data_IF_426501243882
#
_entry.id   IF_426501243882
#
_cell.length_a   1.000
_cell.length_b   1.000
_cell.length_c   1.000
_cell.angle_alpha   90.00
_cell.angle_beta   90.00
_cell.angle_gamma   90.00
#
_symmetry.space_group_name_H-M   'P 1'
#
loop_
_entity.id
_entity.type
_entity.pdbx_description
1 polymer ?
#
# COMPACT_ATOMS: atom_id res chain seq x y z
N UNK A 1 17.21 9.74 -14.93
CA UNK A 1 17.45 9.34 -13.51
C UNK A 1 17.40 10.66 -12.95
N UNK A 2 16.81 10.56 -11.65
CA UNK A 2 16.62 11.53 -10.93
C UNK A 2 17.62 11.92 -9.95
N UNK A 3 18.22 10.28 -9.19
CA UNK A 3 19.11 10.10 -8.55
C UNK A 3 18.81 9.56 -7.46
N UNK A 4 18.48 9.84 -5.67
CA UNK A 4 18.19 8.66 -4.99
C UNK A 4 16.64 9.00 -4.68
N UNK A 5 15.54 7.72 -4.86
CA UNK A 5 14.22 7.41 -4.42
C UNK A 5 14.60 6.93 -3.34
N UNK A 6 13.75 7.91 -2.88
CA UNK A 6 13.08 7.30 -0.97
C UNK A 6 12.13 6.51 -1.37
N UNK A 7 11.26 5.24 -1.17
CA UNK A 7 10.35 4.56 -1.00
C UNK A 7 9.90 4.29 0.04
N UNK A 8 8.60 4.68 0.67
CA UNK A 8 7.71 4.46 2.07
C UNK A 8 6.89 3.19 1.40
N UNK A 9 7.87 2.36 2.20
CA UNK A 9 6.22 0.68 2.03
C UNK A 9 5.55 0.68 3.18
N UNK A 10 4.05 -0.09 2.75
CA UNK A 10 3.31 -0.52 3.76
C UNK A 10 3.39 -1.61 4.39
N UNK A 11 2.90 -1.93 5.10
CA UNK A 11 2.74 -2.62 6.09
C UNK A 11 1.61 -4.13 5.44
N UNK A 12 0.74 -3.73 4.07
CA UNK A 12 0.14 -5.04 3.56
C UNK A 12 0.68 -5.49 2.42
N UNK A 13 1.88 -4.68 1.94
CA UNK A 13 2.36 -5.57 0.87
C UNK A 13 3.78 -4.91 1.01
N UNK A 14 4.67 -6.11 2.10
CA UNK A 14 5.80 -5.61 2.35
C UNK A 14 6.81 -6.20 1.53
N UNK A 15 6.54 -6.85 0.33
CA UNK A 15 7.69 -7.50 -0.83
C UNK A 15 7.14 -6.98 -1.79
N UNK A 16 5.76 -7.34 -2.50
CA UNK A 16 5.73 -6.76 -3.96
C UNK A 16 5.71 -5.43 -4.10
N UNK A 17 5.57 -4.52 -3.15
CA UNK A 17 5.70 -3.24 -3.33
C UNK A 17 7.33 -2.49 -3.62
N UNK A 18 7.88 -2.96 -2.51
CA UNK A 18 9.63 -2.80 -2.71
C UNK A 18 10.15 -3.21 -3.89
N UNK A 19 9.76 -5.04 -4.33
CA UNK A 19 10.09 -5.17 -5.36
C UNK A 19 10.16 -3.93 -6.48
N UNK A 20 8.84 -4.16 -7.15
CA UNK A 20 8.08 -3.00 -8.21
C UNK A 20 8.81 -1.70 -8.10
N UNK A 21 9.14 -1.17 -6.75
CA UNK A 21 9.98 0.28 -6.79
C UNK A 21 10.88 -0.14 -7.40
N UNK A 22 11.87 -1.17 -6.79
CA UNK A 22 13.24 -1.67 -7.03
C UNK A 22 13.61 -1.39 -8.89
N UNK A 23 12.65 -2.34 -9.18
CA UNK A 23 12.83 -2.57 -10.34
C UNK A 23 12.32 -1.24 -11.63
N UNK A 24 11.55 -0.38 -11.18
CA UNK A 24 11.40 0.88 -11.30
C UNK A 24 12.75 1.77 -11.32
N UNK A 25 13.04 2.04 -10.31
CA UNK A 25 13.86 2.75 -9.93
C UNK A 25 15.66 2.58 -10.63
N UNK A 26 15.62 1.15 -10.51
CA UNK A 26 17.48 0.87 -11.40
C UNK A 26 16.67 0.92 -12.36
N UNK A 27 15.85 0.18 -13.63
CA UNK A 27 15.43 0.39 -14.40
C UNK A 27 15.60 1.86 -15.51
N UNK A 28 15.23 2.64 -14.38
CA UNK A 28 15.39 4.34 -15.11
C UNK A 28 16.92 5.16 -14.63
N UNK A 29 17.98 3.90 -14.17
CA UNK A 29 18.97 4.49 -13.95
C UNK A 29 19.39 5.51 -12.25
N UNK A 30 18.47 4.87 -11.24
CA UNK A 30 18.45 5.84 -10.34
C UNK A 30 18.97 4.35 -8.96
N UNK A 31 19.08 5.34 -7.43
CA UNK A 31 19.66 4.30 -6.48
C UNK A 31 18.12 4.48 -5.54
N UNK A 32 17.76 3.71 -4.68
CA UNK A 32 16.56 3.25 -4.21
C UNK A 32 16.95 3.11 -2.54
N UNK A 33 16.74 3.63 -1.30
CA UNK A 33 16.32 3.44 -0.19
C UNK A 33 14.64 2.98 -0.03
N UNK A 34 15.03 2.46 0.96
CA UNK A 34 13.20 1.67 1.44
C UNK A 34 13.42 1.81 2.63
N UNK A 35 11.98 2.51 3.13
CA UNK A 35 11.57 2.86 4.18
C UNK A 35 9.95 1.84 4.76
N UNK A 36 10.58 0.89 5.06
CA UNK A 36 9.74 -0.11 5.40
C UNK A 36 8.99 0.44 6.77
N UNK A 37 7.21 -0.41 7.47
CA UNK A 37 6.57 -0.68 8.09
C UNK A 37 7.37 -1.38 9.09
N UNK A 38 7.32 -1.03 10.64
CA UNK A 38 7.68 -2.09 11.35
C UNK A 38 7.66 -4.03 11.61
N UNK A 39 6.45 -3.99 10.34
CA UNK A 39 6.02 -5.69 9.88
C UNK A 39 6.69 -6.09 8.92
N UNK A 40 7.42 -4.78 8.53
CA UNK A 40 7.78 -5.42 6.62
C UNK A 40 9.56 -5.33 7.11
N UNK A 41 9.91 -5.06 8.26
CA UNK A 41 11.47 -5.14 8.24
C UNK A 41 12.27 -6.38 7.83
N UNK A 42 11.82 -7.55 8.64
CA UNK A 42 12.52 -8.97 8.69
C UNK A 42 12.22 -9.27 7.10
N UNK A 43 11.03 -9.58 6.74
CA UNK A 43 10.88 -10.14 5.24
C UNK A 43 11.71 -9.58 4.09
N UNK A 44 11.60 -7.71 4.13
CA UNK A 44 12.62 -7.27 2.78
C UNK A 44 14.41 -6.83 3.52
N UNK A 45 14.50 -7.32 4.98
CA UNK A 45 15.82 -7.50 5.31
C UNK A 45 16.35 -8.60 4.01
N UNK A 46 15.59 -9.84 4.82
CA UNK A 46 16.02 -10.88 3.42
C UNK A 46 15.82 -11.23 2.03
N UNK A 47 14.97 -10.14 1.55
CA UNK A 47 14.78 -10.04 0.15
C UNK A 47 16.17 -9.01 -0.50
N UNK A 48 16.38 -8.27 0.69
CA UNK A 48 17.38 -7.28 0.13
C UNK A 48 18.76 -7.77 -0.11
N UNK A 49 19.21 -8.76 0.69
CA UNK A 49 20.62 -10.17 0.40
C UNK A 49 20.33 -10.54 -0.83
N UNK A 50 19.00 -11.22 -0.82
CA UNK A 50 18.93 -11.77 -2.42
C UNK A 50 19.47 -10.86 -3.67
N UNK A 51 18.77 -9.46 -3.48
CA UNK A 51 18.91 -8.71 -4.48
C UNK A 51 20.30 -7.90 -4.50
N UNK A 52 21.30 -7.92 -3.47
CA UNK A 52 22.47 -7.59 -3.17
C UNK A 52 23.16 -8.71 -4.19
N UNK A 53 22.70 -9.70 -3.61
CA UNK A 53 24.01 -11.19 -4.31
C UNK A 53 23.33 -10.96 -5.72
N UNK A 54 22.18 -10.59 -6.41
CA UNK A 54 21.96 -10.86 -7.87
C UNK A 54 22.68 -9.54 -8.42
N UNK A 55 22.58 -8.24 -7.56
CA UNK A 55 23.50 -6.74 -8.16
C UNK A 55 24.81 -7.10 -8.23
N UNK A 56 25.57 -7.99 -7.14
CA UNK A 56 27.02 -8.43 -7.40
C UNK A 56 27.35 -9.80 -8.60
N UNK A 57 26.34 -10.40 -9.14
CA UNK A 57 26.26 -11.09 -10.15
C UNK A 57 26.90 -10.10 -11.49
N UNK A 58 26.12 -8.90 -11.75
CA UNK A 58 26.26 -8.29 -12.74
C UNK A 58 27.44 -6.91 -12.52
N UNK A 59 28.08 -7.43 -11.88
CA UNK A 59 28.93 -5.77 -11.24
C UNK A 59 28.58 -4.71 -10.90
N UNK A 60 27.34 -4.84 -10.64
CA UNK A 60 26.77 -3.80 -9.39
C UNK A 60 26.79 -3.38 -8.04
N UNK A 61 27.09 -2.28 -7.88
CA UNK A 61 27.28 -1.90 -6.31
C UNK A 61 25.89 -2.36 -5.47
N UNK A 62 26.09 -3.12 -4.28
CA UNK A 62 24.59 -3.23 -3.47
C UNK A 62 24.50 -1.95 -2.58
N UNK A 63 24.99 -0.79 -2.80
CA UNK A 63 24.79 0.50 -2.38
C UNK A 63 22.80 0.77 -2.97
N UNK A 64 23.09 0.26 -4.26
CA UNK A 64 21.59 1.11 -5.29
C UNK A 64 20.56 0.94 -4.64
N UNK A 65 20.45 -0.47 -3.77
CA UNK A 65 19.28 -0.71 -3.16
C UNK A 65 19.58 -0.56 -1.55
N UNK A 66 19.21 0.13 -1.33
CA UNK A 66 19.35 0.26 0.19
C UNK A 66 17.94 0.30 1.18
N UNK A 67 18.27 0.09 2.70
CA UNK A 67 16.95 0.17 3.43
C UNK A 67 17.20 0.98 4.96
N UNK A 68 16.45 1.63 5.27
CA UNK A 68 16.75 2.62 6.60
C UNK A 68 16.66 1.98 7.55
N UNK A 69 18.25 1.68 8.57
CA UNK A 69 18.13 1.30 9.38
C UNK A 69 17.01 0.79 10.62
N UNK A 70 17.20 -0.41 11.02
CA UNK A 70 16.18 -0.75 12.05
C UNK A 70 16.88 -0.25 13.29
N UNK A 71 15.77 0.22 13.96
CA UNK A 71 14.62 -0.10 14.44
C UNK A 71 13.85 1.00 13.52
N UNK A 72 12.98 0.99 12.50
CA UNK A 72 12.33 2.14 11.62
C UNK A 72 11.31 2.39 12.55
N UNK A 73 11.80 4.00 12.19
CA UNK A 73 10.74 5.15 13.29
C UNK A 73 10.84 6.21 11.86
N UNK A 74 9.63 7.53 12.42
CA UNK A 74 8.86 8.38 12.12
C UNK A 74 9.90 9.27 11.24
N UNK A 75 10.75 10.03 12.90
CA UNK A 75 12.08 10.81 12.35
C UNK A 75 12.68 10.14 11.19
N UNK A 76 13.34 8.70 10.96
CA UNK A 76 14.24 8.50 10.13
C UNK A 76 13.78 8.62 8.95
N UNK A 77 12.30 8.10 8.22
CA UNK A 77 11.53 8.62 7.20
C UNK A 77 11.25 9.85 7.03
N UNK A 78 10.90 10.54 7.72
CA UNK A 78 11.09 12.40 7.70
C UNK A 78 12.08 12.68 6.71
N UNK A 79 13.37 12.42 7.71
CA UNK A 79 14.48 12.90 6.86
C UNK A 79 15.06 12.21 5.95
N UNK A 80 14.75 10.53 5.73
CA UNK A 80 14.81 10.06 4.07
C UNK A 80 14.41 11.07 2.98
N UNK A 81 12.81 11.21 3.34
CA UNK A 81 11.75 12.12 2.25
C UNK A 81 12.45 13.28 1.72
N UNK A 82 13.28 14.29 2.75
CA UNK A 82 14.11 15.24 2.34
C UNK A 82 15.14 15.38 2.13
N UNK A 83 15.87 14.07 1.89
CA UNK A 83 16.84 13.86 1.61
C UNK A 83 17.09 13.39 0.19
N UNK A 84 15.99 12.75 -0.18
CA UNK A 84 15.97 12.04 -1.58
C UNK A 84 15.61 13.03 -3.15
N UNK A 85 16.02 12.70 -3.91
CA UNK A 85 15.62 13.10 -5.43
C UNK A 85 13.94 13.33 -5.34
N UNK A 86 13.56 11.75 -5.00
CA UNK A 86 12.29 11.45 -5.41
C UNK A 86 11.96 10.40 -4.36
N UNK A 87 9.99 11.25 -4.27
CA UNK A 87 9.73 10.08 -2.98
C UNK A 87 8.66 9.78 -3.58
N UNK A 88 8.69 7.81 -3.30
CA UNK A 88 7.47 7.31 -3.52
C UNK A 88 6.83 6.91 -2.40
N UNK A 89 5.71 6.95 -1.92
CA UNK A 89 5.07 6.66 -1.34
C UNK A 89 3.44 6.45 -1.11
N UNK A 90 3.80 4.66 -0.73
CA UNK A 90 2.31 4.10 -1.18
C UNK A 90 1.58 3.72 0.57
N UNK A 91 0.72 3.78 0.75
CA UNK A 91 -0.07 3.45 1.83
C UNK A 91 -0.62 4.41 3.01
N UNK A 92 -1.02 4.95 3.95
CA UNK A 92 -1.84 5.32 4.53
C UNK A 92 -1.94 6.79 4.30
N UNK A 93 -3.03 7.56 4.25
CA UNK A 93 -2.98 8.70 4.00
C UNK A 93 -2.24 9.96 4.55
N UNK A 94 -1.78 9.63 5.70
CA UNK A 94 -0.91 9.87 6.37
C UNK A 94 0.30 10.38 5.84
N UNK A 95 0.76 9.27 5.68
CA UNK A 95 2.16 8.84 4.91
C UNK A 95 2.31 9.54 3.45
N UNK A 96 1.43 9.42 2.62
CA UNK A 96 1.32 9.85 1.43
C UNK A 96 1.29 11.97 1.68
N UNK A 97 0.42 12.28 2.77
CA UNK A 97 0.62 13.84 2.83
C UNK A 97 1.99 14.26 3.95
N UNK A 98 2.35 13.37 4.14
CA UNK A 98 3.94 13.72 4.59
C UNK A 98 4.95 13.59 3.86
N UNK A 99 4.60 12.86 2.50
CA UNK A 99 5.68 12.72 1.55
C UNK A 99 5.57 14.05 0.89
N UNK A 100 4.59 14.71 0.07
CA UNK A 100 3.86 15.93 -0.82
C UNK A 100 4.43 17.12 0.32
N UNK A 101 4.57 16.87 1.65
CA UNK A 101 4.55 18.08 2.49
C UNK A 101 6.10 17.93 2.87
N UNK A 102 7.37 17.24 2.46
CA UNK A 102 8.13 17.05 2.82
C UNK A 102 9.45 18.06 2.26
N UNK A 103 8.92 18.56 0.93
CA UNK A 103 9.65 19.59 0.09
C UNK A 103 10.42 18.73 -1.32
N UNK A 104 10.29 17.73 -1.17
CA UNK A 104 10.98 16.80 -2.32
C UNK A 104 9.76 16.54 -3.46
N UNK A 105 10.17 16.70 -4.53
CA UNK A 105 9.07 15.52 -5.28
C UNK A 105 8.49 14.88 -4.93
N UNK A 106 7.29 14.39 -5.13
CA UNK A 106 6.53 13.00 -4.26
C UNK A 106 5.66 12.99 -5.30
N UNK A 107 5.52 10.91 -5.25
CA UNK A 107 4.44 10.20 -5.95
C UNK A 107 3.68 9.60 -4.67
N UNK A 108 2.31 9.98 -4.56
CA UNK A 108 2.17 9.04 -3.51
C UNK A 108 0.79 8.52 -3.89
N UNK A 109 0.64 7.02 -3.67
CA UNK A 109 -0.48 6.44 -3.50
C UNK A 109 -0.91 6.27 -2.31
N UNK A 110 -2.42 6.12 -2.04
CA UNK A 110 -2.95 6.11 -0.58
C UNK A 110 -4.07 5.46 -0.66
N UNK A 111 -4.95 5.05 -0.04
CA UNK A 111 -6.24 4.51 0.29
C UNK A 111 -6.94 4.24 -1.59
N UNK A 112 -7.26 2.98 -2.10
CA UNK A 112 -7.96 2.72 -2.77
C UNK A 112 -9.69 2.77 -2.38
N UNK A 113 -10.73 3.08 -3.39
CA UNK A 113 -11.86 2.32 -3.35
C UNK A 113 -11.72 0.89 -3.85
N UNK A 114 -12.21 0.47 -3.35
CA UNK A 114 -12.82 -0.90 -3.38
C UNK A 114 -14.31 -0.88 -4.78
N UNK A 115 -14.24 -1.08 -5.86
CA UNK A 115 -15.66 -1.18 -7.15
C UNK A 115 -15.54 -3.02 -6.52
N UNK A 116 -17.02 -3.11 -6.57
CA UNK A 116 -17.29 -4.15 -6.79
C UNK A 116 -18.73 -3.92 -7.56
N UNK A 117 -18.57 -5.48 -8.18
CA UNK A 117 -19.84 -4.87 -9.24
C UNK A 117 -20.21 -6.78 -8.84
N UNK A 118 -21.71 -6.75 -8.97
CA UNK A 118 -22.49 -7.49 -8.88
C UNK A 118 -23.46 -7.31 -9.73
N UNK A 119 -23.33 -9.15 -10.79
CA UNK A 119 -24.06 -8.59 -12.39
C UNK A 119 -25.31 -9.66 -11.70
N UNK A 120 -25.98 -9.57 -12.76
CA UNK A 120 -27.40 -10.18 -12.71
C UNK A 120 -27.26 -11.86 -12.36
N UNK A 121 -26.42 -12.65 -12.86
CA UNK A 121 -26.34 -13.94 -12.76
C UNK A 121 -25.78 -14.23 -11.23
N UNK A 122 -25.07 -13.22 -10.28
CA UNK A 122 -24.82 -13.87 -9.07
C UNK A 122 -25.48 -13.69 -8.43
N UNK A 123 -25.39 -15.02 -7.53
CA UNK A 123 -25.59 -14.85 -5.95
C UNK A 123 -26.02 -13.88 -4.73
N UNK A 124 -26.83 -12.94 -4.55
CA UNK A 124 -26.78 -12.16 -4.05
C UNK A 124 -26.98 -11.94 -3.04
N UNK A 125 -27.00 -13.19 -1.70
CA UNK A 125 -27.22 -13.13 -0.60
C UNK A 125 -25.88 -13.82 0.11
N UNK A 126 -25.33 -14.55 -1.28
CA UNK A 126 -23.49 -15.21 -1.05
C UNK A 126 -22.78 -13.88 -1.31
N UNK A 127 -22.95 -12.88 -2.01
CA UNK A 127 -22.16 -11.48 -2.66
C UNK A 127 -22.29 -10.65 -1.41
N UNK A 128 -23.37 -10.49 -1.12
CA UNK A 128 -23.81 -9.24 0.07
C UNK A 128 -22.63 -9.93 1.60
N UNK A 129 -23.01 -11.33 1.63
CA UNK A 129 -22.12 -12.08 2.73
C UNK A 129 -20.67 -11.76 2.46
N UNK A 130 -20.28 -12.32 1.25
CA UNK A 130 -18.40 -11.52 1.19
C UNK A 130 -18.33 -10.47 0.99
N UNK A 131 -18.84 -9.61 0.53
CA UNK A 131 -18.67 -7.91 0.66
C UNK A 131 -18.73 -7.55 2.42
N UNK A 132 -19.58 -8.21 3.35
CA UNK A 132 -19.92 -7.95 4.69
C UNK A 132 -18.68 -8.27 5.31
N UNK A 133 -17.91 -9.78 4.65
CA UNK A 133 -16.73 -10.00 5.67
C UNK A 133 -15.48 -9.15 5.08
N UNK A 134 -14.97 -8.91 3.96
CA UNK A 134 -14.45 -8.31 3.54
C UNK A 134 -13.80 -6.87 4.68
N UNK A 135 -15.27 -6.25 4.89
CA UNK A 135 -15.12 -4.95 6.12
C UNK A 135 -14.88 -5.49 6.80
N UNK A 136 -15.36 -6.43 7.66
CA UNK A 136 -14.17 -7.01 8.84
C UNK A 136 -13.11 -7.76 8.75
N UNK A 137 -12.74 -7.94 8.07
CA UNK A 137 -10.98 -7.93 8.09
C UNK A 137 -10.01 -6.83 7.92
N UNK A 138 -10.72 -5.95 7.32
CA UNK A 138 -9.88 -4.42 8.15
C UNK A 138 -10.18 -3.74 8.63
N UNK A 139 -9.60 -3.88 10.16
CA UNK A 139 -10.06 -3.21 11.26
C UNK A 139 -10.09 -1.79 11.16
N UNK A 140 -10.90 -1.12 11.48
CA UNK A 140 -10.56 0.42 11.94
C UNK A 140 -9.36 0.86 12.50
N UNK A 141 -8.47 1.68 12.25
CA UNK A 141 -9.26 3.13 12.12
C UNK A 141 -8.50 3.98 10.78
N UNK A 142 -9.11 2.99 9.79
CA UNK A 142 -9.12 3.78 8.75
C UNK A 142 -10.56 4.48 8.25
N UNK A 143 -11.01 5.43 7.96
CA UNK A 143 -12.60 5.92 7.12
C UNK A 143 -12.35 5.53 5.56
N UNK A 144 -12.06 4.34 5.45
CA UNK A 144 -12.35 3.69 3.91
C UNK A 144 -13.74 3.94 3.74
N UNK A 145 -14.01 5.06 2.43
CA UNK A 145 -15.04 5.46 1.46
C UNK A 145 -16.02 4.20 1.61
N UNK A 146 -17.40 4.29 1.93
CA UNK A 146 -17.43 2.76 1.33
C UNK A 146 -17.71 2.54 0.12
N UNK A 147 -17.34 0.96 -0.15
CA UNK A 147 -16.95 0.57 -1.58
C UNK A 147 -18.14 1.40 -2.59
N UNK A 148 -18.09 1.85 -3.58
CA UNK A 148 -18.27 2.18 -4.67
C UNK A 148 -19.16 0.84 -5.22
N UNK A 149 -20.71 0.74 -4.99
CA UNK A 149 -21.36 -0.67 -5.48
C UNK A 149 -21.84 -0.52 -6.72
N UNK A 150 -21.16 -1.03 -7.80
CA UNK A 150 -21.60 -0.91 -9.17
C UNK A 150 -22.51 -2.09 -9.39
N UNK A 151 -24.16 -1.79 -9.88
CA UNK A 151 -25.05 -2.62 -9.83
C UNK A 151 -25.34 -2.43 -10.71
N UNK A 152 -25.19 -3.82 -12.00
CA UNK A 152 -25.62 -3.79 -13.54
C UNK A 152 -27.32 -4.34 -14.01
N UNK A 153 -28.15 -3.45 -13.81
CA UNK A 153 -29.53 -3.81 -13.74
C UNK A 153 -30.04 -3.86 -15.08
N UNK A 154 -30.11 -5.30 -15.55
CA UNK A 154 -30.46 -5.75 -17.20
C UNK A 154 -31.91 -5.60 -16.79
N UNK A 155 -33.11 -5.05 -17.19
CA UNK A 155 -34.70 -4.44 -17.65
C UNK A 155 -35.39 -5.34 -16.75
N UNK A 156 -35.64 -6.00 -15.84
CA UNK A 156 -36.25 -6.38 -14.54
C UNK A 156 -35.90 -5.65 -13.37
N UNK A 157 -36.91 -4.79 -13.23
CA UNK A 157 -36.74 -4.05 -11.69
C UNK A 157 -37.33 -5.02 -10.91
N UNK A 158 -36.19 -5.58 -10.40
CA UNK A 158 -36.42 -6.13 -8.78
C UNK A 158 -35.82 -5.06 -7.91
N UNK A 159 -36.68 -4.69 -7.07
CA UNK A 159 -37.05 -3.82 -5.40
C UNK A 159 -35.52 -4.46 -4.92
N UNK A 160 -35.04 -3.96 -5.06
CA UNK A 160 -34.20 -3.87 -3.73
C UNK A 160 -34.67 -3.11 -2.30
N UNK A 161 -34.53 -4.07 -1.37
CA UNK A 161 -34.51 -3.77 0.37
C UNK A 161 -33.35 -2.59 0.56
N UNK A 162 -33.93 -1.09 1.35
CA UNK A 162 -32.48 -0.72 1.67
C UNK A 162 -31.58 -1.62 2.30
N UNK A 163 -30.40 -1.27 2.46
CA UNK A 163 -29.53 -1.60 2.99
C UNK A 163 -29.61 -1.09 4.33
N UNK A 164 -29.97 -1.77 5.28
CA UNK A 164 -29.78 -1.73 7.21
C UNK A 164 -28.28 -1.36 7.16
N UNK A 165 -28.23 0.02 8.11
CA UNK A 165 -27.38 0.31 8.44
C UNK A 165 -26.35 -1.00 9.20
N UNK A 166 -25.21 -1.08 9.03
CA UNK A 166 -24.57 -1.92 9.95
C UNK A 166 -24.44 -1.86 11.42
N UNK A 167 -24.68 -2.60 12.14
CA UNK A 167 -24.49 -1.97 13.49
C UNK A 167 -22.72 -2.31 13.59
N UNK A 168 -22.31 -0.87 14.43
CA UNK A 168 -20.87 -0.49 14.85
C UNK A 168 -20.61 -1.87 15.98
N UNK A 169 -19.78 -2.76 15.37
CA UNK A 169 -19.00 -3.47 15.88
C UNK A 169 -18.65 -3.45 17.33
N UNK A 170 -19.62 -4.11 18.17
CA UNK A 170 -19.52 -4.07 19.85
C UNK A 170 -18.47 -4.87 20.25
N UNK A 171 -16.93 -4.31 20.50
CA UNK A 171 -15.40 -4.44 20.60
C UNK A 171 -16.15 -5.46 22.60
N UNK A 172 -15.45 -6.83 22.23
CA UNK A 172 -15.14 -7.46 23.19
C UNK A 172 -14.58 -7.00 24.34
N UNK A 173 -15.21 -6.83 25.55
CA UNK A 173 -14.52 -5.79 26.38
C UNK A 173 -14.17 -7.12 27.36
N UNK A 174 -12.92 -6.84 27.54
CA UNK A 174 -11.84 -7.18 28.17
C UNK A 174 -10.98 -6.81 29.07
#
# INVERSE_FOLDING_TARGET
PKGVIAAIVPSTNPLATPVNNIINALKTGNAIILAPSPKGVKPLTTMLTDIHQALGRFGLPDNLVQMVPAPPSRAKTERLMKLADLVVVTGSQNNVRAGYESGTPAIGVGAGNVVTIIDETADIAAAAQKIAAFFTITPPPHPHPPPFLLYAQTRQKKHFPPLSPIPPATLPQT
#
